data_IF_429206464337
#
_entry.id   IF_429206464337
#
_cell.length_a   1.000
_cell.length_b   1.000
_cell.length_c   1.000
_cell.angle_alpha   90.00
_cell.angle_beta   90.00
_cell.angle_gamma   90.00
#
_symmetry.space_group_name_H-M   'P 1'
#
loop_
_entity.id
_entity.type
_entity.pdbx_description
1 polymer ?
#
# COMPACT_ATOMS: atom_id res chain seq x y z
N UNK A 1 9.13 -5.12 13.49
CA UNK A 1 10.52 -5.38 14.44
C UNK A 1 11.21 -4.20 14.98
N UNK A 2 11.89 -3.32 13.78
CA UNK A 2 12.46 -2.51 15.00
C UNK A 2 11.51 -1.31 15.93
N UNK A 3 10.25 -0.83 14.86
CA UNK A 3 9.71 -0.08 15.30
C UNK A 3 8.97 -0.65 16.50
N UNK A 4 8.23 -1.56 16.84
CA UNK A 4 8.15 -2.52 18.27
C UNK A 4 9.47 -2.22 19.42
N UNK A 5 10.42 -2.38 19.00
CA UNK A 5 11.65 -2.63 19.99
C UNK A 5 11.99 -1.07 20.10
N UNK A 6 11.73 -0.10 19.72
CA UNK A 6 11.95 1.18 20.37
C UNK A 6 10.39 2.24 20.13
N UNK A 7 9.60 1.40 20.42
CA UNK A 7 7.92 1.72 21.19
C UNK A 7 7.81 2.91 20.03
N UNK A 8 8.07 3.07 18.56
CA UNK A 8 7.34 3.64 17.82
C UNK A 8 6.11 2.72 17.11
N UNK A 9 5.04 3.37 17.64
CA UNK A 9 3.67 2.94 17.23
C UNK A 9 2.73 3.09 15.83
N UNK A 10 3.25 3.99 15.54
CA UNK A 10 2.30 4.87 14.30
C UNK A 10 3.16 4.68 12.96
N UNK A 11 2.49 4.03 12.40
CA UNK A 11 2.91 3.39 10.78
C UNK A 11 2.02 4.27 9.33
N UNK A 12 2.42 5.01 8.60
CA UNK A 12 1.53 4.88 7.08
C UNK A 12 1.99 4.03 6.12
N UNK A 13 1.59 2.91 6.05
CA UNK A 13 1.68 2.36 5.10
C UNK A 13 1.18 2.69 3.65
N UNK A 14 2.58 2.38 2.61
CA UNK A 14 2.16 2.68 1.16
C UNK A 14 1.89 0.92 0.54
N UNK A 15 0.37 1.00 0.52
CA UNK A 15 -0.27 0.42 -0.05
C UNK A 15 -0.44 0.66 -1.39
N UNK A 16 -1.52 -0.72 -2.19
CA UNK A 16 -1.90 -0.08 -3.42
C UNK A 16 -3.33 -0.90 -3.99
N UNK A 17 -3.82 -0.40 -5.20
CA UNK A 17 -5.12 -0.81 -5.84
C UNK A 17 -4.95 -2.59 -6.26
N UNK A 18 -3.63 -2.32 -6.49
CA UNK A 18 -3.77 -3.75 -6.75
C UNK A 18 -4.12 -5.01 -5.47
N UNK A 19 -4.15 -4.40 -4.33
CA UNK A 19 -4.97 -5.39 -3.68
C UNK A 19 -6.41 -5.95 -3.82
N UNK A 20 -6.94 -5.02 -4.64
CA UNK A 20 -8.64 -5.30 -4.65
C UNK A 20 -8.62 -6.41 -5.88
N UNK A 21 -7.60 -6.97 -6.67
CA UNK A 21 -7.50 -7.69 -7.49
C UNK A 21 -8.34 -7.51 -8.45
N UNK A 22 -9.06 -8.37 -9.39
CA UNK A 22 -10.49 -8.22 -10.51
C UNK A 22 -11.52 -7.01 -9.83
N UNK A 23 -11.66 -6.26 -10.43
CA UNK A 23 -12.60 -5.62 -9.78
C UNK A 23 -13.99 -5.96 -10.03
N UNK A 24 -14.97 -6.22 -9.07
CA UNK A 24 -16.38 -6.80 -9.29
C UNK A 24 -17.32 -5.59 -9.41
N UNK A 25 -16.67 -4.58 -8.84
CA UNK A 25 -17.81 -2.96 -9.30
C UNK A 25 -16.90 -2.14 -9.43
N UNK A 26 -17.23 -0.61 -9.88
CA UNK A 26 -16.70 0.49 -9.87
C UNK A 26 -17.46 1.52 -9.31
N UNK A 27 -17.19 2.85 -9.03
CA UNK A 27 -15.61 3.21 -8.69
C UNK A 27 -14.90 1.83 -7.73
N UNK A 28 -13.94 1.46 -7.55
CA UNK A 28 -13.13 0.90 -6.22
C UNK A 28 -13.40 1.57 -4.80
N UNK A 29 -14.17 1.01 -4.15
CA UNK A 29 -14.25 1.57 -2.49
C UNK A 29 -13.38 0.70 -1.49
N UNK A 30 -12.96 1.16 -0.04
CA UNK A 30 -12.23 0.41 0.67
C UNK A 30 -13.42 -0.95 1.42
N UNK A 31 -14.43 -0.86 0.41
CA UNK A 31 -15.21 -1.83 1.28
C UNK A 31 -15.10 -3.20 0.03
N UNK A 32 -14.78 -2.80 -0.89
CA UNK A 32 -14.52 -3.79 -1.85
C UNK A 32 -13.70 -4.79 -1.55
N UNK A 33 -13.74 -6.73 -1.85
CA UNK A 33 -13.12 -7.88 -1.77
C UNK A 33 -11.53 -7.24 -1.94
N UNK A 34 -10.89 -7.76 -0.88
CA UNK A 34 -9.20 -7.82 -1.50
C UNK A 34 -8.85 -8.97 -1.46
N UNK A 35 -7.70 -9.44 -1.66
CA UNK A 35 -6.61 -10.41 -1.74
C UNK A 35 -6.72 -11.54 -2.90
N UNK A 36 -7.56 -11.14 -3.91
CA UNK A 36 -7.43 -11.79 -5.14
C UNK A 36 -6.59 -11.70 -5.95
N UNK A 37 -5.10 -10.95 -5.64
CA UNK A 37 -4.53 -10.95 -6.09
C UNK A 37 -3.83 -11.51 -6.93
N UNK A 38 -3.53 -11.00 -8.60
CA UNK A 38 -3.08 -11.83 -9.88
C UNK A 38 -1.64 -11.72 -9.58
N UNK A 39 -0.96 -11.02 -9.34
CA UNK A 39 0.61 -10.96 -9.25
C UNK A 39 1.30 -10.82 -7.85
N UNK A 40 2.69 -11.28 -7.37
CA UNK A 40 3.47 -11.69 -5.98
C UNK A 40 3.60 -9.73 -5.69
N UNK A 41 3.57 -8.74 -6.86
CA UNK A 41 3.69 -7.59 -6.03
C UNK A 41 2.38 -6.87 -5.33
N UNK A 42 0.84 -7.57 -5.89
CA UNK A 42 -0.35 -7.28 -5.13
C UNK A 42 -0.19 -8.26 -3.80
N UNK A 43 0.30 -9.33 -4.28
CA UNK A 43 0.13 -10.59 -3.21
C UNK A 43 0.76 -10.51 -1.72
N UNK A 44 1.75 -9.66 -2.21
CA UNK A 44 2.49 -9.21 -1.16
C UNK A 44 2.41 -7.62 -0.48
N UNK A 45 2.03 -7.07 -0.78
CA UNK A 45 0.77 -5.57 -0.54
C UNK A 45 -0.38 -5.56 0.54
N UNK A 46 -1.23 -7.13 0.40
CA UNK A 46 -2.22 -7.33 0.66
C UNK A 46 -1.75 -8.64 1.78
N UNK A 47 -0.76 -9.03 2.39
CA UNK A 47 -0.18 -10.13 3.24
C UNK A 47 -0.20 -8.69 4.33
N UNK A 48 0.66 -7.97 3.89
CA UNK A 48 1.36 -6.80 4.79
C UNK A 48 0.00 -5.62 5.67
N UNK A 49 -0.86 -5.69 5.21
CA UNK A 49 -2.16 -5.41 4.87
C UNK A 49 -3.01 -5.92 6.32
N UNK A 50 -3.44 -7.23 5.79
CA UNK A 50 -3.22 -8.61 7.24
C UNK A 50 -2.30 -8.22 8.11
N UNK A 51 -1.33 -8.45 8.26
CA UNK A 51 0.19 -8.29 9.00
C UNK A 51 -0.46 -6.81 10.22
N UNK A 52 -0.60 -5.70 9.50
CA UNK A 52 -0.51 -5.00 10.06
C UNK A 52 -2.39 -4.44 10.63
N UNK A 53 -3.21 -5.40 10.38
CA UNK A 53 -4.69 -5.47 11.08
C UNK A 53 -4.46 -6.13 11.83
N UNK A 54 -3.83 -7.42 12.29
CA UNK A 54 -3.37 -8.56 13.23
C UNK A 54 -2.47 -7.63 14.19
N UNK A 55 -1.82 -6.36 13.94
CA UNK A 55 -0.82 -5.95 14.89
C UNK A 55 -1.80 -5.18 15.67
N UNK A 56 -2.16 -4.26 14.97
CA UNK A 56 -3.59 -3.56 15.43
C UNK A 56 -4.57 -4.15 16.53
N UNK A 57 -4.99 -5.36 15.95
CA UNK A 57 -5.99 -6.34 16.63
C UNK A 57 -5.43 -6.78 18.05
N UNK A 58 -3.68 -6.59 17.89
CA UNK A 58 -3.37 -7.91 19.17
C UNK A 58 -3.03 -6.58 19.67
N UNK A 59 -2.70 -5.61 19.80
CA UNK A 59 -1.58 -4.39 20.13
C UNK A 59 -2.65 -3.44 20.57
N UNK A 60 -3.52 -2.71 21.02
CA UNK A 60 -4.48 -1.57 20.45
C UNK A 60 -3.77 0.20 20.88
N UNK A 61 -2.42 -0.37 21.21
CA UNK A 61 -1.76 1.31 21.09
C UNK A 61 -1.25 1.48 19.54
N UNK A 62 -1.25 0.76 18.92
CA UNK A 62 -1.11 0.88 17.25
C UNK A 62 -1.92 1.61 16.52
N UNK A 63 -1.11 2.93 15.82
CA UNK A 63 -1.60 3.27 15.17
C UNK A 63 -1.14 3.28 13.90
N UNK A 64 -2.12 2.81 12.78
CA UNK A 64 -2.05 2.68 11.49
C UNK A 64 -2.96 3.19 10.25
N UNK A 65 -2.48 3.66 9.20
CA UNK A 65 -2.66 3.86 7.87
C UNK A 65 -2.77 3.33 6.91
N UNK A 66 -3.36 2.61 6.16
CA UNK A 66 -3.40 2.28 4.87
C UNK A 66 -3.74 2.72 4.05
N UNK A 67 -2.48 3.66 2.93
CA UNK A 67 -3.25 4.02 1.80
C UNK A 67 -2.66 3.35 0.24
N UNK A 68 -4.28 3.09 0.01
CA UNK A 68 -3.90 2.28 -1.21
C UNK A 68 -4.09 3.13 -2.43
N UNK A 69 -2.92 3.34 -2.81
CA UNK A 69 -2.41 3.89 -4.63
C UNK A 69 -3.16 3.67 -5.57
N UNK A 70 -3.47 3.88 -6.32
CA UNK A 70 -3.86 3.77 -7.54
C UNK A 70 -2.48 4.06 -8.88
N UNK A 71 -2.54 5.17 -9.64
CA UNK A 71 -1.42 5.08 -10.51
C UNK A 71 -0.77 6.54 -9.98
N UNK A 72 0.18 6.69 -9.39
CA UNK A 72 0.60 8.06 -9.27
C UNK A 72 1.79 8.47 -10.05
N UNK A 73 1.02 9.69 -10.81
CA UNK A 73 2.02 10.36 -12.23
C UNK A 73 2.20 11.71 -11.54
N UNK A 74 3.15 12.14 -12.78
CA UNK A 74 3.69 13.74 -12.61
C UNK A 74 4.77 13.72 -12.39
N UNK A 75 4.97 15.10 -12.24
CA UNK A 75 5.86 15.63 -10.55
C UNK A 75 5.80 17.04 -10.26
N UNK A 76 7.28 17.46 -9.67
CA UNK A 76 6.93 18.84 -8.75
C UNK A 76 6.63 19.78 -9.57
N UNK A 77 5.91 20.25 -9.52
CA UNK A 77 5.64 22.08 -10.31
C UNK A 77 6.76 22.80 -10.77
N UNK A 78 7.91 22.37 -9.82
CA UNK A 78 9.38 23.45 -9.77
C UNK A 78 9.97 22.72 -11.23
N UNK A 79 9.69 20.96 -11.49
CA UNK A 79 10.82 20.42 -12.59
C UNK A 79 11.98 20.13 -12.01
N UNK A 80 12.09 20.07 -10.31
CA UNK A 80 13.08 19.60 -9.88
C UNK A 80 13.85 18.27 -9.50
N UNK A 81 11.88 17.73 -9.47
CA UNK A 81 11.64 16.43 -8.73
C UNK A 81 11.04 15.88 -9.78
N UNK A 82 11.13 14.37 -9.72
CA UNK A 82 9.84 13.35 -10.56
C UNK A 82 10.26 12.04 -10.76
N UNK A 83 9.46 11.14 -10.77
CA UNK A 83 10.32 10.17 -11.52
C UNK A 83 11.50 9.70 -12.06
N UNK A 84 12.65 9.14 -11.54
CA UNK A 84 13.88 9.16 -12.18
C UNK A 84 14.10 7.75 -12.21
N UNK A 85 13.62 6.42 -13.28
CA UNK A 85 13.44 4.93 -13.04
C UNK A 85 15.20 4.68 -13.44
N UNK A 86 15.37 4.21 -13.34
CA UNK A 86 16.83 3.32 -13.74
C UNK A 86 16.76 2.31 -15.06
N UNK A 87 17.06 2.40 -15.98
CA UNK A 87 16.89 1.69 -17.07
C UNK A 87 15.48 1.79 -17.75
N UNK A 88 14.88 0.59 -18.55
CA UNK A 88 13.65 0.93 -19.39
C UNK A 88 13.19 0.65 -18.10
N UNK A 89 11.99 1.80 -18.41
CA UNK A 89 10.81 1.74 -17.12
C UNK A 89 10.04 0.65 -17.49
N UNK A 90 9.44 0.10 -16.78
CA UNK A 90 8.17 -0.94 -16.17
C UNK A 90 7.22 -0.18 -15.87
N UNK A 91 6.81 1.64 -16.29
CA UNK A 91 5.79 1.37 -15.38
C UNK A 91 5.06 2.46 -16.79
N UNK A 92 4.17 1.30 -17.27
CA UNK A 92 3.18 2.17 -17.81
C UNK A 92 2.66 0.26 -18.64
#
# INVERSE_FOLDING_TARGET
>A
QAMKAHGVKNIVFSSSATVYGDPKYLPLDENHPVGGCTNPYGKSKYFIEEMIRDLCKADKDWNAVILRYFNPIGAHESGMIGEDPQGIPNNL
#
